data_IF_028961323306
#
_entry.id   IF_028961323306
#
_cell.length_a   1.000
_cell.length_b   1.000
_cell.length_c   1.000
_cell.angle_alpha   90.00
_cell.angle_beta   90.00
_cell.angle_gamma   90.00
#
_symmetry.space_group_name_H-M   'P 1'
#
loop_
_entity.id
_entity.type
_entity.pdbx_description
1 polymer ?
#
# COMPACT_ATOMS: atom_id res chain seq x y z
N UNK A 1 -2.17 0.99 -21.24
CA UNK A 1 -2.63 0.39 -19.61
C UNK A 1 -1.23 0.83 -19.04
N UNK A 2 -2.01 1.19 -17.80
CA UNK A 2 -0.94 1.84 -16.33
C UNK A 2 -0.65 1.02 -16.16
N UNK A 3 0.95 0.81 -16.01
CA UNK A 3 1.84 -0.27 -15.36
C UNK A 3 1.44 -0.14 -13.96
N UNK A 4 0.92 -1.86 -13.62
CA UNK A 4 0.49 -2.35 -12.30
C UNK A 4 -1.11 -2.59 -12.42
N UNK A 5 -1.47 -2.26 -13.28
CA UNK A 5 -2.94 -2.48 -13.31
C UNK A 5 -3.39 -4.04 -13.18
N UNK A 6 -3.07 -4.96 -14.09
CA UNK A 6 -3.12 -6.10 -14.16
C UNK A 6 -2.54 -6.89 -12.45
N UNK A 7 -1.62 -6.50 -11.85
CA UNK A 7 -0.97 -6.71 -11.11
C UNK A 7 -2.04 -6.18 -9.01
N UNK A 8 -2.63 -4.95 -9.27
CA UNK A 8 -3.63 -5.06 -8.84
C UNK A 8 -4.63 -6.00 -8.51
N UNK A 9 -5.15 -6.05 -9.99
CA UNK A 9 -6.26 -7.00 -10.18
C UNK A 9 -6.01 -8.58 -9.75
N UNK A 10 -4.78 -9.35 -10.15
CA UNK A 10 -4.68 -10.64 -9.35
C UNK A 10 -4.20 -10.39 -8.15
N UNK A 11 -3.68 -9.60 -7.72
CA UNK A 11 -3.62 -9.20 -5.66
C UNK A 11 -5.32 -9.30 -5.13
N UNK A 12 -6.33 -8.31 -6.15
CA UNK A 12 -7.56 -8.14 -5.26
C UNK A 12 -8.35 -9.62 -5.35
N UNK A 13 -8.13 -10.56 -6.77
CA UNK A 13 -8.67 -11.90 -6.75
C UNK A 13 -8.43 -12.69 -5.81
N UNK A 14 -7.11 -12.65 -5.39
CA UNK A 14 -6.66 -13.31 -3.82
C UNK A 14 -6.94 -13.04 -2.71
N UNK A 15 -7.47 -11.46 -2.12
CA UNK A 15 -7.82 -10.85 -1.54
C UNK A 15 -9.86 -11.22 -1.51
N UNK A 16 -10.60 -11.25 -2.74
CA UNK A 16 -11.98 -11.74 -3.04
C UNK A 16 -11.88 -12.91 -2.54
N UNK A 17 -10.95 -14.06 -2.80
CA UNK A 17 -11.11 -15.61 -2.68
C UNK A 17 -10.65 -15.97 -1.46
N UNK A 18 -10.01 -15.08 -0.27
CA UNK A 18 -9.76 -15.07 0.51
C UNK A 18 -11.11 -14.22 1.59
N UNK A 19 -11.92 -13.35 1.51
CA UNK A 19 -12.70 -12.41 1.98
C UNK A 19 -13.65 -13.47 1.97
N UNK A 20 -13.81 -14.15 1.28
CA UNK A 20 -15.14 -14.66 0.74
C UNK A 20 -16.96 -13.90 0.56
N UNK A 21 -17.50 -14.14 1.64
CA UNK A 21 -18.84 -13.81 1.80
C UNK A 21 -18.68 -11.99 2.31
N UNK A 22 -17.55 -11.93 2.90
CA UNK A 22 -17.29 -10.53 3.14
C UNK A 22 -16.30 -9.44 2.11
N UNK A 23 -16.70 -9.69 0.39
CA UNK A 23 -16.34 -8.70 -0.03
C UNK A 23 -17.90 -8.34 -0.22
N UNK A 24 -17.68 -6.86 -0.62
CA UNK A 24 -18.92 -6.53 -0.88
C UNK A 24 -18.92 -6.10 -2.48
N UNK A 25 -17.75 -5.09 -3.28
CA UNK A 25 -17.59 -4.96 -4.41
C UNK A 25 -17.00 -3.63 -4.34
N UNK A 26 -17.07 -3.41 -5.84
CA UNK A 26 -15.77 -1.78 -5.59
C UNK A 26 -16.88 -1.08 -5.94
N UNK A 27 -16.35 0.34 -5.68
CA UNK A 27 -16.83 1.75 -5.78
C UNK A 27 -16.94 2.21 -7.71
N UNK A 28 -17.86 3.16 -7.50
CA UNK A 28 -18.09 3.91 -8.89
C UNK A 28 -17.18 4.07 -9.88
N UNK A 29 -15.74 4.45 -9.19
CA UNK A 29 -14.58 4.44 -9.59
C UNK A 29 -13.59 3.44 -9.87
N UNK A 30 -13.91 2.98 -9.97
CA UNK A 30 -12.96 0.70 -9.33
C UNK A 30 -12.10 1.33 -9.14
N UNK A 31 -11.67 1.71 -7.87
CA UNK A 31 -10.71 1.91 -7.35
C UNK A 31 -10.47 1.58 -5.71
N UNK A 32 -11.43 1.72 -4.91
CA UNK A 32 -11.77 0.92 -4.06
C UNK A 32 -12.83 -0.12 -3.46
N UNK A 33 -12.18 -1.26 -2.92
CA UNK A 33 -12.69 -1.82 -2.63
C UNK A 33 -12.96 -2.13 -1.15
N UNK A 34 -14.66 -2.64 -1.39
CA UNK A 34 -15.14 -3.23 0.23
C UNK A 34 -15.23 -3.82 0.63
N UNK A 35 -15.18 -4.13 1.84
CA UNK A 35 -14.91 -5.27 2.70
C UNK A 35 -15.72 -5.25 4.11
N UNK A 36 -17.17 -6.32 4.62
CA UNK A 36 -16.77 -6.06 5.89
C UNK A 36 -15.83 -7.34 6.47
N UNK A 37 -15.54 -6.54 7.93
CA UNK A 37 -14.79 -6.91 9.33
C UNK A 37 -15.80 -7.17 10.29
N UNK A 38 -15.14 -7.28 11.49
CA UNK A 38 -15.82 -7.46 13.01
C UNK A 38 -14.31 -6.76 13.65
N UNK A 39 -14.73 -5.35 14.05
CA UNK A 39 -13.94 -5.04 15.27
C UNK A 39 -14.70 -5.03 16.62
N UNK A 40 -14.25 -5.44 18.13
CA UNK A 40 -15.47 -5.57 18.85
C UNK A 40 -16.40 -6.18 19.27
N UNK A 41 -16.60 -6.78 18.26
CA UNK A 41 -18.05 -7.67 17.99
C UNK A 41 -18.68 -6.56 17.15
N UNK A 42 -18.75 -5.46 16.75
CA UNK A 42 -19.53 -4.73 15.58
C UNK A 42 -19.09 -5.47 14.33
N UNK A 43 -19.52 -5.04 13.36
CA UNK A 43 -19.48 -5.34 11.78
C UNK A 43 -19.34 -3.88 11.07
N UNK A 44 -18.17 -3.64 10.32
CA UNK A 44 -17.81 -2.38 10.22
C UNK A 44 -17.40 -2.65 8.55
N UNK A 45 -17.38 -1.66 7.38
CA UNK A 45 -17.10 -1.52 6.35
C UNK A 45 -15.45 -0.87 6.25
N UNK A 46 -14.80 -2.08 5.82
CA UNK A 46 -13.39 -1.05 5.48
C UNK A 46 -13.39 -0.96 3.96
N UNK A 47 -12.95 0.08 3.69
CA UNK A 47 -12.00 0.48 1.83
C UNK A 47 -10.80 0.03 1.79
N UNK A 48 -10.52 -0.93 0.86
CA UNK A 48 -9.27 -1.07 0.59
C UNK A 48 -8.73 -0.39 -0.69
N UNK A 49 -7.39 0.29 -1.20
CA UNK A 49 -7.23 0.92 -1.99
C UNK A 49 -5.72 0.88 -2.52
N UNK A 50 -5.47 0.22 -3.47
CA UNK A 50 -4.40 0.00 -4.29
C UNK A 50 -3.40 0.97 -5.32
N UNK A 51 -2.07 1.02 -4.54
CA UNK A 51 -1.23 1.84 -5.27
C UNK A 51 -0.09 0.96 -5.52
N UNK A 52 0.70 1.03 -7.19
CA UNK A 52 1.24 0.00 -8.11
C UNK A 52 2.75 1.30 -7.59
N UNK A 53 3.95 1.13 -6.65
CA UNK A 53 4.89 1.96 -6.37
C UNK A 53 5.49 1.95 -7.87
N UNK A 54 6.40 3.77 -8.02
CA UNK A 54 7.35 3.92 -8.68
C UNK A 54 8.63 2.83 -9.28
N UNK A 55 9.46 2.93 -7.53
CA UNK A 55 10.62 2.21 -7.50
C UNK A 55 10.27 1.03 -7.05
N UNK A 56 10.37 -0.26 -7.07
CA UNK A 56 9.73 -1.34 -6.49
C UNK A 56 10.67 -1.67 -4.80
N UNK A 57 10.20 -2.03 -4.59
CA UNK A 57 11.53 -2.55 -3.43
C UNK A 57 12.33 -3.51 -3.83
N UNK A 58 13.75 -3.80 -3.56
CA UNK A 58 14.52 -4.88 -3.66
C UNK A 58 13.76 -6.24 -3.52
N UNK A 59 13.89 -7.14 -4.51
CA UNK A 59 13.21 -8.60 -3.61
C UNK A 59 13.92 -9.50 -3.00
N UNK A 60 14.31 -9.41 -1.81
CA UNK A 60 14.57 -9.98 -0.64
C UNK A 60 14.58 -11.75 -1.36
N UNK A 61 14.65 -12.05 -1.74
CA UNK A 61 14.06 -13.46 -2.16
C UNK A 61 15.13 -14.68 -1.28
N UNK A 62 14.24 -14.45 0.23
CA UNK A 62 15.22 -15.04 1.28
C UNK A 62 13.80 -16.20 1.13
N UNK A 63 13.74 -17.75 1.02
CA UNK A 63 13.44 -18.77 1.74
C UNK A 63 13.42 -18.53 3.64
N UNK A 64 12.14 -18.39 3.72
CA UNK A 64 12.04 -18.32 5.46
C UNK A 64 12.18 -19.42 5.77
N UNK A 65 13.46 -19.99 6.14
CA UNK A 65 13.48 -21.73 6.86
C UNK A 65 13.20 -21.38 8.12
N UNK A 66 12.32 -22.37 8.49
CA UNK A 66 11.63 -22.02 10.26
C UNK A 66 12.69 -22.85 10.77
N UNK A 67 13.28 -23.83 10.25
CA UNK A 67 14.44 -24.61 10.79
C UNK A 67 16.10 -24.30 11.04
N UNK A 68 16.22 -22.92 10.97
CA UNK A 68 17.56 -22.29 11.33
C UNK A 68 17.25 -21.14 12.74
N UNK A 69 17.95 -21.94 13.53
CA UNK A 69 18.19 -21.76 15.48
C UNK A 69 18.34 -20.44 15.38
N UNK A 70 17.34 -19.16 15.67
CA UNK A 70 17.57 -17.70 16.11
C UNK A 70 18.20 -16.94 15.17
N UNK A 71 17.40 -15.73 14.08
CA UNK A 71 18.04 -14.58 13.32
C UNK A 71 19.50 -14.15 14.24
N UNK A 72 20.34 -14.63 13.22
CA UNK A 72 21.89 -13.84 13.96
C UNK A 72 21.57 -12.36 13.86
N UNK A 73 22.10 -11.51 15.01
CA UNK A 73 21.82 -9.89 15.24
C UNK A 73 22.28 -9.13 14.16
N UNK A 74 20.67 -8.47 13.25
CA UNK A 74 20.81 -7.80 12.31
C UNK A 74 19.80 -6.93 11.46
N UNK A 75 18.88 -7.64 11.35
CA UNK A 75 17.96 -6.79 10.83
C UNK A 75 16.33 -7.13 10.64
N UNK A 76 16.35 -6.75 12.03
CA UNK A 76 14.93 -5.75 12.46
C UNK A 76 14.75 -4.83 11.60
N UNK A 77 13.91 -4.21 10.58
CA UNK A 77 14.21 -2.93 9.92
C UNK A 77 12.67 -2.82 10.03
N UNK A 78 12.48 -1.85 11.38
CA UNK A 78 11.33 -1.72 12.02
C UNK A 78 11.05 -0.62 11.00
N UNK A 79 9.28 -0.18 10.60
CA UNK A 79 8.39 0.31 9.59
C UNK A 79 9.77 2.00 9.97
N UNK A 80 10.29 2.41 8.77
CA UNK A 80 10.46 3.47 9.24
C UNK A 80 9.69 4.52 9.33
N UNK A 81 9.64 5.81 10.29
CA UNK A 81 9.17 6.24 10.88
C UNK A 81 9.17 7.42 9.46
N UNK A 82 7.87 7.60 8.72
CA UNK A 82 8.00 8.98 7.28
C UNK A 82 8.68 10.05 7.63
N UNK A 83 9.87 10.02 7.47
CA UNK A 83 9.93 12.06 7.97
C UNK A 83 8.88 12.85 7.63
N UNK A 84 8.79 14.13 8.06
CA UNK A 84 7.77 14.98 7.75
C UNK A 84 8.60 15.68 6.28
N UNK A 85 7.97 15.90 5.41
CA UNK A 85 8.41 16.34 4.35
C UNK A 85 9.89 17.39 4.49
N UNK A 86 11.01 17.31 3.98
CA UNK A 86 11.54 18.33 4.95
C UNK A 86 11.53 19.82 3.86
N UNK A 87 12.01 20.98 3.95
CA UNK A 87 12.11 22.13 3.89
C UNK A 87 11.99 23.10 2.28
N UNK A 88 12.29 22.31 1.40
CA UNK A 88 12.10 22.44 -0.08
C UNK A 88 10.55 22.74 -0.86
N UNK A 89 9.72 22.91 -0.18
CA UNK A 89 8.49 23.00 -0.76
C UNK A 89 8.44 24.54 -0.49
N UNK A 90 8.91 25.01 0.33
CA UNK A 90 9.02 27.12 -0.16
C UNK A 90 9.75 27.22 -1.64
N UNK A 91 11.03 26.34 -2.06
CA UNK A 91 11.92 27.09 -3.13
C UNK A 91 10.45 25.95 -4.36
N UNK A 92 10.17 25.03 -3.68
CA UNK A 92 9.08 24.56 -4.65
C UNK A 92 7.84 25.42 -5.15
N UNK A 93 7.31 26.11 -4.17
CA UNK A 93 6.16 26.71 -4.09
C UNK A 93 6.55 28.55 -4.61
N UNK A 94 7.82 29.05 -4.69
CA UNK A 94 8.26 29.84 -5.42
C UNK A 94 8.67 30.14 -7.12
N UNK A 95 8.95 28.46 -7.14
CA UNK A 95 8.95 28.11 -8.57
C UNK A 95 8.12 28.25 -9.26
N UNK A 96 6.72 27.48 -8.38
CA UNK A 96 5.35 27.72 -9.14
C UNK A 96 4.98 28.83 -9.35
N UNK A 97 5.31 29.90 -8.80
CA UNK A 97 4.98 31.05 -8.17
C UNK A 97 5.07 32.08 -9.66
N UNK A 98 6.42 31.93 -9.80
CA UNK A 98 7.17 32.56 -10.68
C UNK A 98 6.49 32.00 -12.53
N UNK A 99 6.60 30.49 -12.43
CA UNK A 99 6.04 30.03 -13.69
C UNK A 99 4.38 30.35 -13.71
N UNK A 100 3.89 30.81 -12.74
CA UNK A 100 2.19 31.04 -13.36
C UNK A 100 1.94 32.70 -12.89
N UNK A 101 3.46 33.40 -13.25
CA UNK A 101 3.56 34.55 -12.96
C UNK A 101 2.40 35.74 -11.79
N UNK A 102 2.43 35.18 -10.61
CA UNK A 102 1.76 35.71 -9.74
C UNK A 102 2.69 36.30 -8.67
#
# INVERSE_FOLDING_TARGET
MAKGAIAKDNLMKRFIAAAGKDYVGVDDTGKKFHFWSTENGERMQIAVTMTAVKNPLPDSGGDLNFEDESPVDGYVVAPQKVKPMEENEAATLARLMEELGL
#
